data_IF_984612259662
#
_entry.id   IF_984612259662
#
_cell.length_a   1.000
_cell.length_b   1.000
_cell.length_c   1.000
_cell.angle_alpha   90.00
_cell.angle_beta   90.00
_cell.angle_gamma   90.00
#
_symmetry.space_group_name_H-M   'P 1'
#
loop_
_entity.id
_entity.type
_entity.pdbx_description
1 polymer ?
#
# COMPACT_ATOMS: atom_id res chain seq x y z
N UNK A 1 -1.32 8.84 -20.21
CA UNK A 1 -2.38 8.86 -19.96
C UNK A 1 -2.71 9.90 -19.18
N UNK A 2 -4.10 10.32 -19.42
CA UNK A 2 -4.93 11.38 -17.93
C UNK A 2 -5.29 10.69 -16.92
N UNK A 3 -5.36 11.44 -15.63
CA UNK A 3 -4.95 11.14 -14.44
C UNK A 3 -6.12 10.32 -13.72
N UNK A 4 -7.02 10.72 -14.69
CA UNK A 4 -8.54 9.61 -14.17
C UNK A 4 -8.35 8.42 -15.01
N UNK A 5 -7.86 8.10 -16.16
CA UNK A 5 -7.37 7.04 -16.83
C UNK A 5 -6.65 5.89 -16.20
N UNK A 6 -5.14 6.83 -15.58
CA UNK A 6 -4.63 5.78 -14.35
C UNK A 6 -5.24 5.20 -13.49
N UNK A 7 -5.93 6.25 -12.63
CA UNK A 7 -6.80 5.78 -11.10
C UNK A 7 -7.88 4.69 -11.86
N UNK A 8 -8.56 4.88 -12.94
CA UNK A 8 -9.51 3.64 -13.38
C UNK A 8 -8.92 2.31 -13.85
N UNK A 9 -7.52 2.44 -14.29
CA UNK A 9 -6.55 1.33 -14.57
C UNK A 9 -6.07 0.72 -12.98
N UNK A 10 -5.52 1.84 -12.65
CA UNK A 10 -5.30 0.96 -10.88
C UNK A 10 -5.62 0.36 -10.00
N UNK A 11 -7.65 0.99 -10.20
CA UNK A 11 -7.92 0.33 -9.48
C UNK A 11 -9.10 -0.81 -9.81
N UNK A 12 -9.09 -1.12 -11.24
CA UNK A 12 -9.17 -1.92 -11.84
C UNK A 12 -8.06 -3.20 -12.02
N UNK A 13 -6.46 -2.99 -11.82
CA UNK A 13 -5.89 -4.22 -11.39
C UNK A 13 -5.86 -4.55 -9.86
N UNK A 14 -6.17 -3.51 -9.29
CA UNK A 14 -6.78 -4.13 -7.53
C UNK A 14 -7.63 -4.79 -7.84
N UNK A 15 -8.59 -4.70 -8.42
CA UNK A 15 -9.99 -5.40 -8.28
C UNK A 15 -9.68 -6.66 -8.49
N UNK A 16 -8.69 -6.81 -9.71
CA UNK A 16 -8.53 -8.10 -10.57
C UNK A 16 -7.71 -8.62 -9.14
N UNK A 17 -6.44 -8.45 -9.03
CA UNK A 17 -5.63 -8.71 -7.56
C UNK A 17 -6.67 -9.83 -6.44
N UNK A 18 -7.84 -8.74 -6.36
CA UNK A 18 -8.14 -9.35 -5.05
C UNK A 18 -9.01 -10.01 -5.18
N UNK A 19 -9.98 -10.32 -6.91
CA UNK A 19 -10.48 -10.93 -7.18
C UNK A 19 -9.60 -12.40 -7.61
N UNK A 20 -8.27 -12.55 -8.03
CA UNK A 20 -8.08 -13.58 -7.85
C UNK A 20 -7.09 -14.39 -6.74
N UNK A 21 -6.71 -13.52 -5.73
CA UNK A 21 -6.61 -14.61 -4.52
C UNK A 21 -7.91 -15.10 -3.55
N UNK A 22 -9.22 -14.44 -4.12
CA UNK A 22 -10.23 -14.95 -3.46
C UNK A 22 -11.02 -16.08 -4.69
N UNK A 23 -10.79 -16.02 -5.25
CA UNK A 23 -11.20 -17.41 -6.63
C UNK A 23 -10.36 -18.17 -6.67
N UNK A 24 -10.14 -19.26 -5.83
CA UNK A 24 -9.69 -20.78 -5.65
C UNK A 24 -9.77 -22.16 -6.28
N UNK A 25 -11.39 -21.82 -6.99
CA UNK A 25 -11.96 -22.89 -7.56
C UNK A 25 -11.54 -22.78 -8.95
N UNK A 26 -10.61 -21.79 -9.79
CA UNK A 26 -10.50 -21.70 -10.91
C UNK A 26 -9.01 -22.49 -11.34
N UNK A 27 -8.41 -23.23 -12.05
CA UNK A 27 -7.34 -24.09 -12.62
C UNK A 27 -6.04 -23.29 -12.26
N UNK A 28 -5.36 -24.28 -11.80
CA UNK A 28 -4.17 -23.97 -11.43
C UNK A 28 -3.25 -23.54 -12.60
N UNK A 29 -3.13 -23.55 -13.58
CA UNK A 29 -2.60 -23.54 -14.98
C UNK A 29 -3.03 -22.13 -14.96
N UNK A 30 -4.35 -21.22 -15.21
CA UNK A 30 -4.79 -20.35 -15.49
C UNK A 30 -4.86 -18.70 -14.28
N UNK A 31 -4.42 -19.57 -12.91
CA UNK A 31 -4.01 -18.61 -11.67
C UNK A 31 -2.62 -18.53 -12.08
N UNK A 32 -1.81 -19.31 -12.22
CA UNK A 32 0.04 -19.04 -12.51
C UNK A 32 -0.25 -18.09 -13.69
N UNK A 33 -0.82 -18.24 -14.60
CA UNK A 33 -0.93 -17.58 -15.96
C UNK A 33 -1.23 -16.01 -15.10
N UNK A 34 -2.67 -16.20 -14.98
CA UNK A 34 -2.82 -14.65 -14.05
C UNK A 34 -2.34 -13.65 -13.53
N UNK A 35 -1.36 -14.51 -12.25
CA UNK A 35 -0.65 -13.92 -11.72
C UNK A 35 0.61 -13.35 -12.27
N UNK A 36 1.06 -13.95 -13.69
CA UNK A 36 2.40 -13.52 -13.76
C UNK A 36 1.69 -12.03 -14.85
N UNK A 37 0.51 -12.32 -15.51
CA UNK A 37 0.10 -11.45 -16.22
C UNK A 37 0.05 -10.06 -15.08
N UNK A 38 -0.86 -9.89 -13.77
CA UNK A 38 -1.09 -8.97 -12.56
C UNK A 38 0.17 -8.47 -12.34
N UNK A 39 1.09 -9.13 -11.99
CA UNK A 39 2.41 -8.67 -11.58
C UNK A 39 3.29 -7.94 -12.42
N UNK A 40 2.99 -8.48 -13.82
CA UNK A 40 3.56 -7.12 -14.89
C UNK A 40 3.19 -6.38 -15.31
N UNK A 41 1.96 -6.32 -15.05
CA UNK A 41 1.01 -5.28 -15.16
C UNK A 41 0.87 -4.19 -14.02
N UNK A 42 0.88 -4.33 -12.75
CA UNK A 42 1.18 -3.88 -12.09
C UNK A 42 2.52 -2.80 -11.93
N UNK A 43 3.58 -3.88 -12.24
CA UNK A 43 5.12 -3.53 -12.03
C UNK A 43 5.26 -2.23 -13.24
N UNK A 44 4.77 -2.49 -14.23
CA UNK A 44 4.31 -1.73 -15.59
C UNK A 44 3.79 -0.41 -15.19
N UNK A 45 2.79 -0.44 -14.49
CA UNK A 45 2.22 0.83 -13.89
C UNK A 45 2.52 1.98 -13.04
N UNK A 46 2.93 0.95 -12.06
CA UNK A 46 4.09 1.55 -11.21
C UNK A 46 4.95 2.58 -11.94
N UNK A 47 5.57 2.13 -12.66
CA UNK A 47 6.83 2.72 -13.39
C UNK A 47 6.34 3.71 -14.24
N UNK A 48 5.78 3.55 -15.13
CA UNK A 48 4.49 4.56 -15.92
C UNK A 48 3.88 5.85 -14.95
N UNK A 49 3.33 5.25 -13.57
CA UNK A 49 3.00 6.61 -12.60
C UNK A 49 4.09 7.54 -12.47
N UNK A 50 4.88 6.52 -11.50
CA UNK A 50 5.96 7.31 -11.36
C UNK A 50 6.93 8.62 -12.18
N UNK A 51 7.04 7.50 -13.41
CA UNK A 51 7.67 8.34 -14.61
C UNK A 51 7.30 9.98 -15.00
N UNK A 52 5.54 9.71 -15.06
CA UNK A 52 4.91 10.71 -15.33
C UNK A 52 5.12 11.57 -14.34
N UNK A 53 4.85 11.40 -12.75
CA UNK A 53 5.27 12.36 -11.94
C UNK A 53 6.32 13.16 -11.92
N UNK A 54 7.50 12.35 -12.16
CA UNK A 54 8.60 13.17 -12.18
C UNK A 54 8.76 14.65 -13.51
N UNK A 55 7.60 13.91 -14.35
CA UNK A 55 7.64 14.56 -15.74
C UNK A 55 6.68 15.86 -15.62
N UNK A 56 5.64 15.72 -14.89
CA UNK A 56 4.62 16.83 -14.39
C UNK A 56 4.20 17.41 -13.27
N UNK A 57 5.30 16.94 -12.70
CA UNK A 57 5.29 17.79 -10.89
C UNK A 57 3.56 17.39 -9.94
N UNK A 58 2.69 16.63 -10.40
CA UNK A 58 1.72 16.11 -9.89
C UNK A 58 1.44 15.16 -8.94
N UNK A 59 1.38 15.71 -7.85
CA UNK A 59 1.37 15.02 -6.41
C UNK A 59 0.68 13.35 -6.63
N UNK A 60 1.78 12.64 -5.89
CA UNK A 60 1.54 11.54 -5.92
C UNK A 60 0.74 11.35 -5.03
N UNK A 61 -0.71 10.27 -4.93
CA UNK A 61 -1.55 10.41 -4.14
C UNK A 61 -2.85 8.90 -4.48
N UNK A 62 -3.01 8.91 -5.38
CA UNK A 62 -4.24 7.84 -5.99
C UNK A 62 -3.77 6.78 -6.57
N UNK A 63 -3.13 6.76 -8.02
CA UNK A 63 -2.78 5.40 -8.52
C UNK A 63 -1.66 4.41 -7.79
N UNK A 64 -0.62 5.70 -7.47
CA UNK A 64 0.43 4.39 -6.96
C UNK A 64 0.17 3.80 -5.78
N UNK A 65 -0.34 4.29 -4.36
CA UNK A 65 -1.14 4.00 -3.29
C UNK A 65 -1.53 2.52 -3.87
N UNK A 66 -2.84 2.55 -4.94
CA UNK A 66 -3.52 1.52 -5.56
C UNK A 66 -2.96 0.29 -5.90
N UNK A 67 -1.30 0.82 -6.91
CA UNK A 67 -0.95 -0.14 -7.44
C UNK A 67 0.23 -1.15 -6.66
N UNK A 68 0.63 -0.16 -5.17
CA UNK A 68 1.33 -0.51 -4.51
C UNK A 68 1.00 -1.56 -3.86
N UNK A 69 -0.33 -0.92 -2.94
CA UNK A 69 -1.15 -2.25 -2.23
C UNK A 69 -1.48 -3.50 -2.94
N UNK A 70 -1.93 -3.46 -3.93
CA UNK A 70 -2.26 -4.53 -5.42
C UNK A 70 -1.06 -5.28 -5.53
N UNK A 71 0.73 -4.93 -5.27
CA UNK A 71 1.58 -5.84 -5.12
C UNK A 71 1.96 -6.56 -4.60
N UNK A 72 1.43 -5.67 -3.19
CA UNK A 72 1.65 -6.23 -1.66
C UNK A 72 0.84 -7.19 -1.43
N UNK A 73 -0.45 -7.10 -1.79
CA UNK A 73 -1.38 -7.77 -1.36
C UNK A 73 -1.22 -9.26 -2.11
N UNK A 74 -0.77 -9.42 -3.57
CA UNK A 74 -0.41 -10.08 -4.65
C UNK A 74 0.20 -11.16 -3.78
N UNK A 75 1.42 -10.46 -3.92
CA UNK A 75 2.73 -11.34 -3.08
C UNK A 75 2.53 -11.99 -1.76
N UNK A 76 1.81 -10.95 -0.76
CA UNK A 76 1.90 -11.42 0.32
C UNK A 76 0.63 -12.93 0.40
N UNK A 77 -0.26 -12.82 -0.51
CA UNK A 77 -1.33 -14.23 -0.77
C UNK A 77 -0.32 -15.41 -0.76
N UNK A 78 0.61 -15.28 -2.16
CA UNK A 78 1.23 -16.10 -2.42
C UNK A 78 2.35 -16.67 -1.17
N UNK A 79 3.29 -16.00 -0.73
CA UNK A 79 4.06 -15.93 0.23
C UNK A 79 3.06 -16.75 1.47
N UNK A 80 1.87 -16.27 1.93
CA UNK A 80 1.42 -16.86 2.54
C UNK A 80 0.92 -18.49 2.37
N UNK A 81 0.36 -18.99 1.38
CA UNK A 81 -0.56 -19.95 0.36
C UNK A 81 1.09 -20.63 0.31
N UNK A 82 2.58 -20.73 0.06
CA UNK A 82 3.38 -21.42 -0.85
C UNK A 82 3.62 -22.74 0.23
N UNK A 83 3.81 -23.42 -0.87
CA UNK A 83 4.37 -25.40 0.38
C UNK A 83 5.80 -24.91 0.72
N UNK A 84 6.51 -25.52 1.13
CA UNK A 84 7.78 -25.71 1.84
C UNK A 84 9.05 -25.68 0.67
N UNK A 85 8.47 -25.87 -0.83
CA UNK A 85 9.77 -26.41 -1.15
C UNK A 85 9.54 -24.87 -2.42
N UNK A 86 8.58 -24.24 -2.41
CA UNK A 86 8.73 -22.97 -3.16
C UNK A 86 9.08 -21.13 -1.92
N UNK A 87 8.89 -22.04 -0.57
CA UNK A 87 8.94 -20.38 0.25
C UNK A 87 10.12 -19.80 -0.12
N UNK A 88 11.60 -20.25 -0.34
CA UNK A 88 12.29 -19.34 -0.59
C UNK A 88 11.91 -18.15 -1.41
N UNK A 89 11.71 -19.10 -2.82
CA UNK A 89 11.23 -17.91 -3.56
C UNK A 89 10.07 -17.09 -3.99
N UNK A 90 8.96 -17.50 -3.24
CA UNK A 90 7.95 -16.82 -2.51
C UNK A 90 8.29 -15.50 -1.83
N UNK A 91 9.19 -15.82 -0.72
CA UNK A 91 9.97 -14.54 0.09
C UNK A 91 10.45 -14.00 -0.60
N UNK A 92 11.35 -14.12 -1.59
CA UNK A 92 12.42 -13.46 -2.66
C UNK A 92 11.18 -12.42 -2.83
N UNK A 93 10.49 -12.96 -3.90
CA UNK A 93 9.11 -12.29 -5.12
C UNK A 93 8.90 -11.14 -3.97
N UNK A 94 8.17 -11.16 -2.57
CA UNK A 94 7.65 -10.52 -1.81
C UNK A 94 9.00 -9.44 -1.14
N UNK A 95 10.24 -9.96 -1.14
CA UNK A 95 10.88 -9.19 -0.52
C UNK A 95 11.49 -7.90 -1.84
N UNK A 96 11.01 -8.50 -3.08
CA UNK A 96 11.72 -7.67 -4.28
C UNK A 96 10.26 -6.95 -4.64
N UNK A 97 9.00 -6.89 -4.23
CA UNK A 97 7.86 -6.21 -4.37
C UNK A 97 8.29 -4.95 -3.17
N UNK A 98 8.43 -5.30 -1.81
CA UNK A 98 8.38 -4.66 -0.46
C UNK A 98 9.38 -3.71 -1.12
N UNK A 99 11.00 -3.65 -1.59
CA UNK A 99 11.54 -3.16 -1.84
C UNK A 99 11.49 -1.86 -2.98
N UNK A 100 10.50 -2.33 -4.10
CA UNK A 100 10.20 -1.80 -5.15
C UNK A 100 9.00 -0.60 -4.58
N UNK A 101 8.36 -1.35 -3.61
CA UNK A 101 6.97 -0.23 -3.36
C UNK A 101 7.50 0.76 -2.17
N UNK A 102 8.50 -0.11 -1.30
CA UNK A 102 8.79 1.14 -0.20
C UNK A 102 9.57 2.52 -0.89
N UNK A 103 10.45 2.05 -1.81
CA UNK A 103 11.20 3.24 -3.06
C UNK A 103 10.27 4.70 -2.87
N UNK A 104 9.12 4.24 -3.25
CA UNK A 104 7.93 5.46 -3.98
C UNK A 104 7.41 5.89 -2.81
N UNK A 105 6.99 4.10 -1.88
CA UNK A 105 6.26 4.84 -0.14
C UNK A 105 7.07 5.78 0.21
N UNK A 106 8.16 5.93 0.57
CA UNK A 106 9.17 6.53 1.67
C UNK A 106 9.02 7.99 1.22
N UNK A 107 8.93 8.57 -0.11
CA UNK A 107 9.26 9.94 -0.56
C UNK A 107 8.06 10.82 -0.77
N UNK A 108 6.87 9.37 -0.51
CA UNK A 108 5.28 10.06 -0.46
C UNK A 108 5.12 10.64 0.97
N UNK A 109 5.29 9.21 2.06
CA UNK A 109 5.73 9.66 3.33
C UNK A 109 5.93 10.67 3.87
N UNK A 110 7.10 10.94 3.49
CA UNK A 110 8.21 12.19 4.14
C UNK A 110 7.32 13.70 3.27
N UNK A 111 6.49 13.85 2.15
CA UNK A 111 6.05 15.09 1.84
C UNK A 111 4.90 15.27 2.57
N UNK A 112 4.09 14.10 2.97
CA UNK A 112 2.84 13.87 3.48
C UNK A 112 3.05 14.48 5.28
N UNK A 113 4.44 14.82 5.56
CA UNK A 113 4.84 15.46 7.00
C UNK A 113 4.98 16.67 6.77
N UNK A 114 5.33 17.27 5.79
CA UNK A 114 5.47 18.86 5.48
C UNK A 114 4.42 19.02 5.85
N UNK A 115 4.48 20.40 6.53
CA UNK A 115 3.10 21.44 6.47
C UNK A 115 2.96 21.87 5.20
N UNK A 116 1.16 21.31 4.67
CA UNK A 116 0.87 21.80 3.50
C UNK A 116 0.82 22.91 3.18
N UNK A 117 0.77 23.70 2.05
CA UNK A 117 0.13 24.79 1.99
C UNK A 117 -1.34 25.21 1.28
N UNK A 118 -2.12 25.56 1.96
CA UNK A 118 -3.46 25.73 2.28
C UNK A 118 -4.51 25.30 1.12
N UNK A 119 -3.97 24.88 -0.35
CA UNK A 119 -4.65 24.73 -1.45
C UNK A 119 -4.81 23.08 -1.84
N UNK A 120 -4.75 22.21 -0.92
CA UNK A 120 -4.31 20.94 -1.04
C UNK A 120 -5.57 20.50 -0.94
N UNK A 121 -6.17 19.42 -1.84
CA UNK A 121 -7.00 18.64 -2.22
C UNK A 121 -7.05 17.42 -1.10
N UNK A 122 -8.28 17.15 -0.31
CA UNK A 122 -8.07 16.30 0.51
C UNK A 122 -7.56 14.76 0.63
N UNK A 123 -6.79 14.25 1.20
CA UNK A 123 -6.03 13.36 0.75
C UNK A 123 -6.58 11.78 0.50
N UNK A 124 -6.42 11.32 -0.22
CA UNK A 124 -7.64 9.68 -0.62
C UNK A 124 -7.24 8.73 0.85
N UNK A 125 -8.73 8.49 1.02
CA UNK A 125 -8.68 7.05 2.00
C UNK A 125 -7.37 6.04 2.25
N UNK A 126 -7.66 5.45 0.91
CA UNK A 126 -6.34 4.87 0.55
C UNK A 126 -5.35 4.73 0.82
N UNK A 127 -4.55 5.65 1.24
CA UNK A 127 -2.99 6.05 1.42
C UNK A 127 -2.76 5.68 2.51
N UNK A 128 -3.77 5.29 3.27
CA UNK A 128 -3.25 5.29 4.64
C UNK A 128 -3.50 3.17 5.27
N UNK A 129 -3.95 2.50 4.44
CA UNK A 129 -4.16 1.45 4.38
C UNK A 129 -2.93 1.01 3.60
N UNK A 130 -2.68 1.92 2.57
CA UNK A 130 -1.45 1.44 1.31
C UNK A 130 -0.17 1.83 2.55
N UNK A 131 -0.01 3.01 3.36
CA UNK A 131 1.31 3.56 4.20
C UNK A 131 1.36 2.06 5.38
N UNK A 132 0.27 2.22 5.56
CA UNK A 132 0.01 0.88 6.77
C UNK A 132 0.71 -0.81 6.32
N UNK A 133 0.11 -1.04 5.28
CA UNK A 133 0.91 -2.24 4.33
C UNK A 133 2.03 -2.02 3.97
N UNK A 134 2.81 -0.61 3.54
CA UNK A 134 3.94 -0.96 3.20
C UNK A 134 4.92 -0.66 4.65
N UNK A 135 4.63 -0.21 6.09
CA UNK A 135 5.14 -0.54 6.95
C UNK A 135 5.39 -1.85 7.65
N UNK A 136 4.12 -2.89 7.52
CA UNK A 136 4.39 -3.90 7.95
C UNK A 136 5.43 -4.95 6.84
N UNK A 137 5.02 -4.51 5.61
CA UNK A 137 5.48 -5.64 4.41
C UNK A 137 7.32 -5.04 4.84
N UNK A 138 7.87 -3.73 4.99
CA UNK A 138 9.28 -3.55 5.26
C UNK A 138 9.05 -4.27 6.38
N UNK A 139 8.74 -4.03 7.86
CA UNK A 139 9.24 -4.60 8.94
C UNK A 139 9.21 -5.93 8.22
N UNK A 140 8.37 -6.75 7.83
CA UNK A 140 8.71 -8.67 7.87
C UNK A 140 9.79 -8.55 7.08
N UNK A 141 10.26 -7.86 6.11
CA UNK A 141 11.56 -8.37 5.05
C UNK A 141 12.21 -8.28 5.39
N UNK A 142 12.72 -7.33 6.45
CA UNK A 142 13.98 -6.44 7.02
C UNK A 142 13.98 -6.92 8.64
N UNK A 143 13.42 -8.04 8.90
CA UNK A 143 13.21 -8.29 10.44
C UNK A 143 15.02 -9.19 10.99
N UNK A 144 15.93 -9.29 9.83
CA UNK A 144 17.07 -9.35 10.20
C UNK A 144 17.80 -8.20 10.57
N UNK A 145 17.45 -7.48 9.46
CA UNK A 145 18.40 -6.29 9.15
C UNK A 145 18.96 -5.34 10.20
N UNK A 146 19.28 -4.19 10.05
CA UNK A 146 19.64 -2.84 10.86
C UNK A 146 18.18 -2.67 11.61
N UNK A 147 17.81 -2.88 12.70
CA UNK A 147 16.77 -2.03 13.18
C UNK A 147 16.59 -0.69 13.95
N UNK A 148 17.28 0.03 13.41
CA UNK A 148 17.55 1.27 13.47
C UNK A 148 17.02 1.21 12.06
N UNK A 149 17.13 1.40 10.98
CA UNK A 149 16.80 1.86 9.77
C UNK A 149 15.29 1.13 9.51
N UNK A 150 14.87 0.01 10.62
CA UNK A 150 13.38 -0.59 10.43
C UNK A 150 12.81 0.64 11.02
N UNK A 151 12.97 0.87 12.74
CA UNK A 151 12.35 1.70 13.29
C UNK A 151 12.18 3.60 12.35
N UNK A 152 13.30 3.90 11.87
CA UNK A 152 13.25 4.99 10.88
C UNK A 152 12.04 4.59 9.50
N UNK A 153 11.87 3.51 9.07
CA UNK A 153 10.90 4.09 8.01
C UNK A 153 9.43 3.61 8.70
N UNK A 154 9.26 3.06 9.69
CA UNK A 154 7.89 2.59 10.68
C UNK A 154 7.45 4.01 10.81
N UNK A 155 8.82 4.16 11.48
CA UNK A 155 8.61 6.36 12.65
C UNK A 155 7.62 6.97 11.33
N UNK A 156 8.72 7.18 10.08
CA UNK A 156 7.96 7.75 8.98
C UNK A 156 6.27 7.45 8.43
N UNK A 157 6.37 6.35 8.03
CA UNK A 157 4.61 5.72 8.15
C UNK A 157 3.98 6.16 9.20
N UNK A 158 4.02 6.11 10.04
CA UNK A 158 3.12 6.68 11.37
C UNK A 158 3.11 7.73 11.56
N UNK A 159 4.08 8.70 11.31
CA UNK A 159 3.85 10.25 11.40
C UNK A 159 3.27 10.90 10.15
N UNK A 160 3.35 10.18 9.30
CA UNK A 160 2.56 10.20 8.20
C UNK A 160 1.12 9.85 8.24
N UNK A 161 0.68 8.66 8.72
CA UNK A 161 -0.81 8.55 9.28
C UNK A 161 -1.67 9.05 10.20
N UNK A 162 -0.56 9.56 11.09
CA UNK A 162 -0.83 10.45 12.25
C UNK A 162 -1.54 12.11 11.48
N UNK A 163 -0.62 12.71 10.86
CA UNK A 163 -0.75 14.02 9.64
C UNK A 163 -2.17 13.62 9.02
N UNK A 164 -2.51 12.51 8.35
CA UNK A 164 -3.51 12.30 7.29
C UNK A 164 -4.76 11.98 8.36
N UNK A 165 -4.54 11.88 9.84
CA UNK A 165 -5.68 11.54 10.14
C UNK A 165 -6.28 12.61 10.84
N UNK A 166 -5.22 14.13 11.02
CA UNK A 166 -5.91 15.47 11.15
C UNK A 166 -6.41 15.91 10.34
N UNK A 167 -5.91 15.83 9.12
CA UNK A 167 -6.41 16.19 8.01
C UNK A 167 -7.48 15.57 7.28
N UNK A 168 -8.51 14.36 7.92
CA UNK A 168 -9.68 13.96 7.71
C UNK A 168 -10.50 14.50 8.80
N UNK A 169 -10.25 14.98 9.94
CA UNK A 169 -10.67 15.62 11.08
C UNK A 169 -10.97 14.43 12.41
N UNK A 170 -10.79 13.30 12.21
CA UNK A 170 -10.41 12.28 13.04
C UNK A 170 -9.28 12.45 14.12
N UNK A 171 -8.46 12.99 14.13
CA UNK A 171 -7.97 13.78 14.88
C UNK A 171 -8.09 14.58 15.95
N UNK A 172 -9.41 15.21 15.69
CA UNK A 172 -10.07 15.80 17.04
C UNK A 172 -10.87 15.04 18.00
N UNK A 173 -10.58 14.75 19.53
CA UNK A 173 -10.80 14.26 20.35
C UNK A 173 -11.69 12.40 20.61
N UNK A 174 -10.66 11.62 19.68
CA UNK A 174 -11.06 10.28 19.85
C UNK A 174 -9.97 9.90 19.98
N UNK A 175 -9.17 9.29 21.01
CA UNK A 175 -8.13 8.25 21.02
C UNK A 175 -8.71 6.93 20.86
N UNK A 176 -7.89 5.86 19.81
CA UNK A 176 -8.58 4.91 19.55
C UNK A 176 -8.83 4.06 20.90
N UNK A 177 -8.91 4.01 22.16
CA UNK A 177 -9.31 3.04 23.01
C UNK A 177 -10.28 3.31 23.79
N UNK A 178 -10.89 4.49 23.67
CA UNK A 178 -12.24 5.21 24.46
C UNK A 178 -13.49 4.17 23.80
N UNK A 179 -13.90 3.09 24.58
CA UNK A 179 -15.14 2.28 23.74
C UNK A 179 -16.48 3.20 23.84
N UNK A 180 -17.30 3.49 23.24
CA UNK A 180 -18.30 4.18 23.55
C UNK A 180 -18.97 4.04 24.57
N UNK A 181 -19.20 4.73 25.57
CA UNK A 181 -20.72 4.09 26.87
C UNK A 181 -21.91 4.87 26.62
N UNK A 182 -22.52 4.14 25.36
CA UNK A 182 -23.80 3.98 25.37
C UNK A 182 -24.56 2.99 25.61
N UNK A 183 -23.57 2.48 26.41
CA UNK A 183 -24.84 1.43 27.20
C UNK A 183 -24.62 1.30 28.52
N UNK A 184 -25.25 2.52 29.31
CA UNK A 184 -25.20 2.72 30.47
C UNK A 184 -26.74 3.02 30.94
N UNK A 185 -27.39 2.20 31.82
CA UNK A 185 -28.30 1.85 32.06
C UNK A 185 -29.10 3.41 32.50
N UNK A 186 -30.07 3.97 32.41
CA UNK A 186 -30.95 4.78 32.77
C UNK A 186 -31.95 4.66 34.19
N UNK A 187 -31.53 5.59 35.21
CA UNK A 187 -31.85 5.08 36.40
C UNK A 187 -33.58 4.45 37.13
#
# INVERSE_FOLDING_TARGET
>A
MGKFARLAQASHLLGRVMRHICDTQADAQFLDAEKSSLDQALRSLLALTVAEEQQCGVAYCSPVAFVSSALLLLHSYYRATSTAINKEETDYSYGEATKLTSKVTLPIAQRLKEPTSPNIHTPCPFLVDWIYRSAIAYHDVHQTDDTDAINGYVQTMREAMEELGRYWGVGGNVSPFSVPAIFAPSP
#
